data_IF_864149768071
#
_entry.id   IF_864149768071
#
_cell.length_a   1.000
_cell.length_b   1.000
_cell.length_c   1.000
_cell.angle_alpha   90.00
_cell.angle_beta   90.00
_cell.angle_gamma   90.00
#
_symmetry.space_group_name_H-M   'P 1'
#
loop_
_entity.id
_entity.type
_entity.pdbx_description
1 polymer ?
#
# COMPACT_ATOMS: atom_id res chain seq x y z
N UNK A 1 12.57 -7.40 -6.29
CA UNK A 1 11.89 -8.25 -5.73
C UNK A 1 11.45 -8.66 -4.37
N UNK A 2 9.69 -8.94 -4.40
CA UNK A 2 9.22 -9.33 -3.07
C UNK A 2 9.73 -10.59 -2.30
N UNK A 3 10.76 -11.06 -2.34
CA UNK A 3 11.24 -12.09 -1.44
C UNK A 3 12.35 -12.53 -0.72
N UNK A 4 13.45 -11.81 -0.77
CA UNK A 4 14.84 -12.01 -0.58
C UNK A 4 14.98 -10.89 0.37
N UNK A 5 14.39 -11.11 2.12
CA UNK A 5 14.86 -10.29 3.17
C UNK A 5 16.08 -10.42 2.88
N UNK A 6 17.52 -10.67 3.19
CA UNK A 6 18.70 -10.82 3.11
C UNK A 6 19.12 -10.24 2.03
N UNK A 7 18.92 -9.72 1.02
CA UNK A 7 19.24 -8.85 -0.12
C UNK A 7 18.68 -7.35 -0.52
N UNK A 8 18.01 -7.06 0.48
CA UNK A 8 18.03 -5.66 0.54
C UNK A 8 19.12 -4.50 0.71
N UNK A 9 19.88 -4.24 -0.23
CA UNK A 9 21.46 -3.56 0.07
C UNK A 9 20.78 -2.58 -0.12
N UNK A 10 21.18 -1.53 0.34
CA UNK A 10 21.39 0.22 0.27
C UNK A 10 21.76 0.57 -1.38
N UNK A 11 22.67 -0.32 -1.69
CA UNK A 11 23.04 0.02 -2.88
C UNK A 11 22.04 -0.17 -4.16
N UNK A 12 20.82 -0.99 -3.99
CA UNK A 12 19.69 -1.02 -4.82
C UNK A 12 18.93 0.23 -5.13
N UNK A 13 19.03 0.88 -3.93
CA UNK A 13 18.38 2.26 -3.92
C UNK A 13 19.10 3.43 -4.16
N UNK A 14 20.69 3.53 -3.67
CA UNK A 14 21.04 4.86 -4.55
C UNK A 14 21.83 4.52 -4.78
N UNK A 15 22.65 3.20 -5.52
CA UNK A 15 23.24 2.75 -6.23
C UNK A 15 24.54 2.31 -6.09
N UNK A 16 26.04 1.71 -6.31
CA UNK A 16 27.43 1.48 -6.74
C UNK A 16 28.33 1.67 -7.45
N UNK A 17 29.29 1.68 -7.27
CA UNK A 17 30.30 1.84 -8.19
C UNK A 17 30.45 0.48 -8.77
N UNK A 18 30.72 1.08 -10.23
CA UNK A 18 30.57 -0.38 -10.90
C UNK A 18 32.10 -0.57 -11.31
N UNK A 19 32.37 -2.07 -10.83
CA UNK A 19 33.43 -2.61 -11.22
C UNK A 19 34.47 -2.42 -12.72
N UNK A 20 33.47 -2.58 -13.23
CA UNK A 20 33.98 -2.44 -14.59
C UNK A 20 34.67 -0.99 -15.39
N UNK A 21 34.06 -0.15 -14.85
CA UNK A 21 34.56 1.24 -14.87
C UNK A 21 35.81 1.36 -13.96
N UNK A 22 36.26 0.67 -13.11
CA UNK A 22 37.94 1.22 -12.34
C UNK A 22 38.97 0.75 -12.44
N UNK A 23 38.81 0.23 -13.92
CA UNK A 23 40.13 0.25 -15.51
C UNK A 23 40.31 1.24 -15.64
N UNK A 24 39.35 2.36 -15.99
CA UNK A 24 39.43 3.62 -16.48
C UNK A 24 39.44 4.75 -15.49
N UNK A 25 38.81 5.14 -14.55
CA UNK A 25 38.22 5.85 -13.72
C UNK A 25 38.74 5.55 -11.54
N UNK A 26 38.84 6.41 -11.47
CA UNK A 26 39.33 5.93 -9.70
C UNK A 26 38.18 5.97 -9.08
N UNK A 27 38.50 5.21 -7.76
CA UNK A 27 36.41 4.74 -7.41
C UNK A 27 35.75 6.10 -6.82
N UNK A 28 36.47 7.03 -6.66
CA UNK A 28 35.89 8.03 -6.49
C UNK A 28 35.63 9.14 -7.12
N UNK A 29 35.89 8.98 -8.55
CA UNK A 29 35.21 9.48 -9.61
C UNK A 29 33.90 9.32 -10.09
N UNK A 30 32.97 10.29 -10.23
CA UNK A 30 31.46 10.19 -10.56
C UNK A 30 31.32 9.12 -11.93
N UNK A 31 32.26 9.47 -12.89
CA UNK A 31 32.49 7.94 -13.92
C UNK A 31 32.38 6.84 -13.45
N UNK A 32 33.04 6.57 -12.45
CA UNK A 32 33.11 5.30 -12.00
C UNK A 32 31.76 4.60 -11.54
N UNK A 33 30.71 5.98 -11.41
CA UNK A 33 30.20 5.28 -10.42
C UNK A 33 28.48 4.73 -11.52
N UNK A 34 27.59 4.27 -10.93
CA UNK A 34 26.32 3.90 -11.44
C UNK A 34 25.58 3.82 -11.01
N UNK A 35 24.53 4.73 -12.05
CA UNK A 35 23.11 5.62 -11.44
C UNK A 35 22.24 4.63 -11.39
N UNK A 36 22.46 3.34 -11.63
CA UNK A 36 20.76 2.33 -11.67
C UNK A 36 20.11 2.25 -10.18
N UNK A 37 20.69 2.87 -9.66
CA UNK A 37 19.73 2.48 -8.02
C UNK A 37 18.32 3.69 -8.16
N UNK A 38 17.06 2.99 -7.16
CA UNK A 38 15.80 2.76 -7.38
C UNK A 38 15.45 4.62 -7.35
N UNK A 39 16.66 5.51 -6.42
CA UNK A 39 16.42 6.88 -6.52
C UNK A 39 16.60 7.22 -7.83
N UNK A 40 18.12 7.15 -8.43
CA UNK A 40 18.38 7.47 -9.78
C UNK A 40 17.57 7.55 -10.64
N UNK A 41 16.85 6.50 -10.65
CA UNK A 41 16.18 5.77 -12.05
C UNK A 41 14.16 7.03 -11.49
N UNK A 42 14.20 6.89 -10.34
CA UNK A 42 13.22 7.23 -9.94
C UNK A 42 12.93 9.10 -10.17
N UNK A 43 13.68 9.59 -9.75
CA UNK A 43 14.43 11.34 -10.42
C UNK A 43 13.06 12.10 -10.97
N UNK A 44 13.01 12.82 -10.74
CA UNK A 44 11.84 13.55 -11.47
C UNK A 44 10.56 12.25 -11.98
N UNK A 45 10.01 11.43 -10.83
CA UNK A 45 9.32 10.39 -11.03
C UNK A 45 8.45 9.98 -9.84
N UNK A 46 8.09 8.77 -9.62
CA UNK A 46 7.61 7.77 -8.86
C UNK A 46 8.06 6.44 -8.62
N UNK A 47 8.96 6.64 -7.09
CA UNK A 47 9.43 5.56 -6.55
C UNK A 47 8.82 4.52 -5.85
N UNK A 48 8.07 3.54 -5.96
CA UNK A 48 7.06 2.52 -5.92
C UNK A 48 8.02 1.74 -4.58
N UNK A 49 7.69 1.66 -3.07
CA UNK A 49 8.82 0.87 -2.35
C UNK A 49 7.59 -0.48 -1.78
N UNK A 50 7.51 -1.45 -2.58
CA UNK A 50 6.58 -2.95 -2.05
C UNK A 50 7.43 -3.55 -0.51
N UNK A 51 6.28 -3.32 0.18
CA UNK A 51 6.81 -3.88 1.51
C UNK A 51 7.66 -3.20 2.60
N UNK A 52 7.49 -1.66 3.03
CA UNK A 52 8.81 -0.48 3.07
C UNK A 52 9.69 -1.00 4.68
N UNK A 53 8.18 -1.87 5.95
CA UNK A 53 8.17 -1.40 6.76
C UNK A 53 9.21 -3.07 6.99
N UNK A 54 9.15 -3.95 5.89
CA UNK A 54 10.12 -4.94 6.78
C UNK A 54 12.02 -4.62 5.86
N UNK A 55 11.66 -3.62 4.83
CA UNK A 55 13.32 -3.32 5.26
C UNK A 55 13.94 -2.49 6.52
N UNK A 56 15.41 -3.19 6.69
CA UNK A 56 16.26 -2.60 7.85
C UNK A 56 16.22 -1.19 7.60
N UNK A 57 16.05 -0.27 8.96
CA UNK A 57 16.32 0.75 9.02
C UNK A 57 17.46 2.29 8.29
N UNK A 58 18.36 0.89 8.38
CA UNK A 58 19.67 1.90 7.34
C UNK A 58 19.30 1.62 6.11
N UNK A 59 18.76 0.87 5.91
CA UNK A 59 18.32 0.91 4.14
C UNK A 59 17.40 2.39 3.84
N UNK A 60 15.84 2.48 4.91
CA UNK A 60 15.53 3.18 4.47
C UNK A 60 15.69 4.92 4.81
N UNK A 61 16.93 5.19 5.24
CA UNK A 61 17.67 6.23 5.76
C UNK A 61 17.84 7.52 4.38
N UNK A 62 18.41 6.61 3.28
CA UNK A 62 18.61 7.65 2.25
C UNK A 62 17.27 7.90 1.42
N UNK A 63 16.12 7.79 1.99
CA UNK A 63 14.65 7.89 1.63
C UNK A 63 14.06 9.43 2.56
N UNK A 64 14.51 9.43 3.33
CA UNK A 64 14.46 10.57 4.65
C UNK A 64 15.06 11.78 3.85
N UNK A 65 16.93 11.46 3.59
CA UNK A 65 17.32 12.71 3.23
C UNK A 65 16.61 12.98 2.32
N UNK A 66 16.34 11.91 0.75
CA UNK A 66 16.28 12.35 -0.43
C UNK A 66 14.98 13.42 -0.45
N UNK A 67 13.78 12.74 0.40
CA UNK A 67 12.45 13.65 0.71
C UNK A 67 12.06 14.65 1.41
N UNK A 68 13.53 15.03 1.92
CA UNK A 68 13.58 16.18 3.16
C UNK A 68 14.49 17.37 2.52
N UNK A 69 15.80 16.58 2.18
CA UNK A 69 16.91 17.58 1.57
C UNK A 69 16.68 17.81 -0.07
N UNK A 70 16.33 16.82 -0.74
CA UNK A 70 16.04 16.79 -1.86
C UNK A 70 17.29 16.38 -3.03
N UNK A 71 18.17 15.92 -1.96
CA UNK A 71 19.18 14.86 -1.89
C UNK A 71 19.24 13.58 -1.31
N UNK A 72 20.92 12.55 -1.84
CA UNK A 72 20.40 11.65 -0.65
C UNK A 72 22.14 11.45 -1.38
N UNK A 73 22.76 10.62 -0.48
CA UNK A 73 24.49 10.55 -0.74
C UNK A 73 24.42 9.04 -0.89
N UNK A 74 25.63 8.62 -1.71
CA UNK A 74 26.16 7.64 -2.08
C UNK A 74 26.79 6.56 -1.42
N UNK A 75 26.32 5.64 -1.50
CA UNK A 75 27.46 4.57 -0.45
C UNK A 75 28.90 4.77 -0.43
N UNK A 76 29.76 5.19 -0.80
CA UNK A 76 31.08 5.07 -1.89
C UNK A 76 31.78 6.88 -1.82
N UNK A 77 30.83 7.95 -0.94
CA UNK A 77 31.34 9.16 -0.41
C UNK A 77 31.63 10.39 -1.60
N UNK A 78 30.79 9.66 -2.76
CA UNK A 78 30.58 10.43 -4.14
C UNK A 78 29.63 11.99 -3.72
N UNK A 79 29.76 12.16 -2.52
CA UNK A 79 28.81 13.63 -2.82
C UNK A 79 27.07 13.34 -2.65
N UNK A 80 26.58 14.61 -2.94
CA UNK A 80 25.35 14.57 -2.30
C UNK A 80 24.74 14.22 -3.91
N UNK A 81 23.89 13.11 -4.49
CA UNK A 81 22.89 13.26 -5.49
C UNK A 81 21.30 13.73 -5.17
N UNK A 82 21.40 14.83 -6.43
CA UNK A 82 20.22 15.19 -6.45
C UNK A 82 18.87 14.30 -6.87
N UNK A 83 17.65 14.79 -5.56
CA UNK A 83 16.46 13.67 -5.62
C UNK A 83 15.13 14.72 -6.12
N UNK A 84 14.84 14.49 -6.77
CA UNK A 84 13.07 15.23 -7.03
C UNK A 84 12.09 14.14 -7.09
N UNK A 85 11.17 14.04 -6.44
CA UNK A 85 10.64 12.91 -7.11
C UNK A 85 9.53 12.31 -5.67
N UNK A 86 8.24 11.65 -6.37
CA UNK A 86 7.11 10.86 -5.18
C UNK A 86 7.96 9.57 -4.71
N UNK A 87 7.91 9.54 -3.38
CA UNK A 87 8.04 7.59 -2.58
C UNK A 87 6.39 7.20 -2.21
N UNK A 88 6.05 6.71 -2.84
CA UNK A 88 5.13 6.05 -2.41
C UNK A 88 5.37 4.29 -2.01
N UNK A 89 4.77 4.12 -1.09
CA UNK A 89 5.21 2.64 -0.09
C UNK A 89 3.77 2.25 0.57
N UNK A 90 3.87 0.65 0.07
CA UNK A 90 2.52 0.33 0.74
C UNK A 90 3.22 -0.75 2.01
N UNK A 91 2.53 -1.42 2.83
CA UNK A 91 3.35 -2.36 3.81
C UNK A 91 1.42 -2.79 4.32
N UNK A 92 1.59 -3.72 5.22
CA UNK A 92 0.60 -4.18 6.12
C UNK A 92 0.49 -3.77 7.35
N UNK A 93 -0.87 -3.85 8.03
CA UNK A 93 -0.56 -2.85 9.44
C UNK A 93 0.01 -3.53 10.51
N UNK A 94 0.17 -5.30 10.37
CA UNK A 94 1.25 -5.52 11.18
C UNK A 94 2.66 -5.06 11.27
N UNK A 95 2.72 -4.92 10.10
CA UNK A 95 4.28 -4.37 9.81
C UNK A 95 4.52 -3.33 9.99
N UNK A 96 3.53 -2.27 9.90
CA UNK A 96 3.38 -0.75 10.65
C UNK A 96 3.48 -0.97 12.00
N UNK A 97 2.55 -1.47 12.38
CA UNK A 97 2.57 -1.37 13.68
C UNK A 97 3.51 -1.61 14.93
N UNK A 98 4.27 -3.04 14.28
CA UNK A 98 5.58 -3.47 14.70
C UNK A 98 6.98 -1.86 14.83
N UNK A 99 6.71 -1.56 13.33
CA UNK A 99 7.85 -0.60 12.89
C UNK A 99 7.17 1.09 13.78
N UNK A 100 6.16 0.92 14.08
CA UNK A 100 5.54 2.31 14.58
C UNK A 100 6.38 2.22 16.31
N UNK A 101 6.12 0.82 16.92
CA UNK A 101 6.28 0.78 18.17
C UNK A 101 7.96 0.83 18.38
N UNK A 102 8.83 0.50 17.89
CA UNK A 102 10.21 1.14 17.78
C UNK A 102 10.80 2.31 17.88
N UNK A 103 11.14 2.96 18.79
CA UNK A 103 11.43 3.90 19.22
C UNK A 103 12.60 4.50 18.27
N UNK A 104 13.43 3.57 17.81
CA UNK A 104 14.85 4.19 17.04
C UNK A 104 13.71 4.64 15.63
N UNK A 105 12.60 4.27 14.86
CA UNK A 105 11.77 4.88 13.91
C UNK A 105 11.29 5.95 14.26
N UNK A 106 11.21 6.67 14.83
CA UNK A 106 10.09 8.14 15.18
C UNK A 106 10.55 9.22 14.33
N UNK A 107 11.78 9.06 14.04
CA UNK A 107 12.54 10.31 13.47
C UNK A 107 11.50 10.15 11.73
N UNK A 108 11.44 8.79 11.55
CA UNK A 108 11.28 8.33 10.31
C UNK A 108 9.75 8.33 10.36
N UNK A 109 9.22 7.97 11.36
CA UNK A 109 7.39 8.06 11.28
C UNK A 109 7.25 9.46 10.88
N UNK A 110 7.42 10.60 11.86
CA UNK A 110 7.14 12.16 11.44
C UNK A 110 7.32 12.76 10.49
N UNK A 111 7.82 12.07 9.26
CA UNK A 111 7.97 12.13 7.87
C UNK A 111 7.47 11.37 7.03
N UNK A 112 6.85 10.68 7.53
CA UNK A 112 5.52 9.42 6.20
C UNK A 112 4.21 10.31 6.71
N UNK A 113 3.67 10.11 5.48
CA UNK A 113 1.99 10.38 5.85
C UNK A 113 1.52 9.06 5.57
N UNK A 114 0.82 8.73 6.27
CA UNK A 114 0.26 7.18 6.17
C UNK A 114 -1.28 7.56 5.33
N UNK A 115 -1.92 6.64 4.87
CA UNK A 115 -3.04 6.43 4.22
C UNK A 115 -3.59 5.02 4.73
N UNK A 116 -4.58 4.57 5.42
CA UNK A 116 -5.35 3.48 5.87
C UNK A 116 -5.95 3.58 4.37
N UNK A 117 -5.37 2.30 3.80
CA UNK A 117 -6.54 1.77 2.57
C UNK A 117 -7.46 0.30 3.15
N UNK A 118 -8.88 0.47 3.28
CA UNK A 118 -9.86 -0.07 3.67
C UNK A 118 -10.05 -1.60 2.64
N UNK A 119 -10.35 -2.29 3.08
CA UNK A 119 -11.14 -3.34 1.87
C UNK A 119 -12.17 -2.93 1.20
N UNK A 120 -12.79 -3.78 0.22
CA UNK A 120 -13.79 -2.93 -0.35
C UNK A 120 -15.03 -2.96 0.19
N UNK A 121 -15.57 -1.81 0.25
CA UNK A 121 -17.22 -1.76 1.23
C UNK A 121 -18.66 -1.51 0.44
N UNK A 122 -18.17 -2.06 -1.15
CA UNK A 122 -19.39 -1.84 -1.93
C UNK A 122 -19.35 -3.54 -2.78
N UNK A 123 -21.00 -3.72 -2.58
CA UNK A 123 -20.89 -4.96 -3.01
C UNK A 123 -20.76 -5.51 -4.66
N UNK A 124 -21.15 -4.19 -5.19
CA UNK A 124 -20.99 -4.01 -6.97
C UNK A 124 -19.53 -4.27 -6.96
N UNK A 125 -18.72 -3.33 -6.42
CA UNK A 125 -17.23 -3.55 -6.47
C UNK A 125 -16.20 -5.46 -6.44
N UNK A 126 -16.97 -5.41 -5.11
CA UNK A 126 -16.59 -6.99 -4.71
C UNK A 126 -16.61 -8.04 -5.57
N UNK A 127 -18.06 -8.17 -6.45
CA UNK A 127 -18.41 -8.69 -7.36
C UNK A 127 -17.42 -8.67 -8.65
N UNK A 128 -17.08 -7.85 -8.79
CA UNK A 128 -15.86 -7.72 -10.26
C UNK A 128 -14.73 -8.26 -10.04
N UNK A 129 -14.27 -8.15 -8.52
CA UNK A 129 -13.09 -8.77 -8.27
C UNK A 129 -13.34 -9.98 -8.30
N UNK A 130 -14.37 -10.57 -7.86
CA UNK A 130 -14.78 -12.40 -7.62
C UNK A 130 -14.50 -12.90 -8.90
N UNK A 131 -15.25 -11.78 -10.01
CA UNK A 131 -15.12 -12.50 -11.36
C UNK A 131 -14.37 -12.46 -12.01
N UNK A 132 -13.26 -11.07 -11.44
CA UNK A 132 -11.66 -10.80 -12.38
C UNK A 132 -10.70 -12.34 -11.43
N UNK A 133 -11.07 -12.71 -10.38
CA UNK A 133 -10.19 -14.11 -9.70
C UNK A 133 -10.77 -15.49 -10.57
N UNK A 134 -11.74 -15.25 -10.32
CA UNK A 134 -12.36 -16.94 -11.56
C UNK A 134 -11.65 -17.00 -12.48
N UNK A 135 -12.00 -15.86 -13.43
CA UNK A 135 -11.50 -15.76 -14.65
C UNK A 135 -10.13 -16.32 -15.05
N UNK A 136 -9.34 -15.67 -13.68
CA UNK A 136 -7.91 -16.23 -13.91
C UNK A 136 -7.42 -17.29 -13.22
N UNK A 137 -8.61 -17.94 -12.59
CA UNK A 137 -8.26 -19.52 -11.71
C UNK A 137 -8.75 -20.77 -12.50
N UNK A 138 -8.25 -22.03 -11.84
CA UNK A 138 -8.19 -22.92 -12.61
C UNK A 138 -10.14 -23.00 -12.57
N UNK A 139 -11.02 -22.19 -11.80
CA UNK A 139 -12.40 -22.96 -11.85
C UNK A 139 -12.73 -21.45 -13.01
N UNK A 140 -12.24 -21.13 -13.83
CA UNK A 140 -12.88 -20.56 -14.76
C UNK A 140 -13.89 -21.08 -15.90
N UNK A 141 -13.70 -22.35 -15.68
CA UNK A 141 -14.77 -23.18 -16.59
C UNK A 141 -15.71 -23.81 -15.80
N UNK A 142 -15.80 -23.48 -14.54
CA UNK A 142 -16.70 -24.30 -13.11
C UNK A 142 -18.08 -23.50 -13.79
N UNK A 143 -19.25 -23.82 -13.84
CA UNK A 143 -20.68 -23.30 -13.75
C UNK A 143 -20.65 -22.67 -12.10
N UNK A 144 -21.09 -21.65 -12.09
CA UNK A 144 -21.42 -20.64 -11.12
C UNK A 144 -23.24 -20.51 -10.98
N UNK A 145 -23.77 -20.49 -10.15
CA UNK A 145 -25.01 -20.28 -9.76
C UNK A 145 -25.40 -19.20 -10.03
N UNK A 146 -26.54 -18.54 -10.78
CA UNK A 146 -26.90 -16.83 -10.08
C UNK A 146 -26.98 -16.11 -9.02
N UNK A 147 -26.74 -15.62 -8.74
CA UNK A 147 -26.02 -14.43 -7.45
C UNK A 147 -25.52 -15.39 -6.31
N UNK A 148 -24.36 -16.02 -7.02
CA UNK A 148 -23.68 -16.73 -6.07
C UNK A 148 -22.50 -15.66 -5.25
N UNK A 149 -22.02 -15.36 -6.53
CA UNK A 149 -21.00 -13.81 -6.29
C UNK A 149 -21.39 -13.02 -5.32
N UNK A 150 -22.54 -12.75 -5.44
CA UNK A 150 -23.49 -11.78 -5.37
C UNK A 150 -23.77 -11.87 -3.62
N UNK A 151 -24.36 -13.10 -3.60
CA UNK A 151 -24.20 -13.35 -1.79
C UNK A 151 -23.03 -13.65 -1.23
N UNK A 152 -22.18 -14.16 -2.07
CA UNK A 152 -20.43 -14.16 -1.16
C UNK A 152 -20.01 -13.11 -1.10
N UNK A 153 -20.10 -12.00 -2.17
CA UNK A 153 -20.01 -10.35 -1.72
C UNK A 153 -20.75 -9.47 -0.49
N UNK A 154 -22.07 -9.95 -0.29
CA UNK A 154 -22.52 -9.21 0.41
C UNK A 154 -22.37 -9.74 1.70
N UNK A 155 -21.97 -11.20 2.08
CA UNK A 155 -21.42 -11.68 2.87
C UNK A 155 -19.89 -11.14 3.84
N UNK A 156 -19.12 -10.97 2.84
CA UNK A 156 -18.27 -10.59 2.78
C UNK A 156 -18.15 -9.10 3.09
N UNK A 157 -18.49 -8.44 2.37
CA UNK A 157 -18.87 -6.80 2.94
C UNK A 157 -19.66 -6.11 4.30
N UNK A 158 -19.90 -8.05 4.65
CA UNK A 158 -20.79 -7.60 5.96
C UNK A 158 -20.04 -7.41 7.03
N UNK A 159 -18.90 -8.56 6.95
CA UNK A 159 -17.88 -8.66 8.09
C UNK A 159 -16.96 -7.69 7.93
N UNK A 160 -16.90 -6.85 7.10
CA UNK A 160 -16.05 -5.50 7.12
C UNK A 160 -16.70 -3.93 7.70
N UNK A 161 -18.07 -4.02 7.84
CA UNK A 161 -19.27 -2.89 8.06
C UNK A 161 -19.20 -3.48 9.92
N UNK A 162 -19.13 -2.06 10.26
CA UNK A 162 -19.24 -1.58 11.88
C UNK A 162 -20.80 -1.68 11.88
N UNK A 163 -21.45 -2.54 12.63
CA UNK A 163 -22.98 -2.10 13.21
C UNK A 163 -23.44 -0.60 13.35
N UNK A 164 -23.95 0.02 13.08
CA UNK A 164 -24.26 1.27 12.92
C UNK A 164 -25.06 1.32 14.41
N UNK A 165 -25.10 2.72 15.22
CA UNK A 165 -26.02 3.21 16.19
C UNK A 165 -27.79 3.40 15.27
N UNK A 166 -28.70 2.87 15.90
CA UNK A 166 -30.16 3.29 15.68
C UNK A 166 -30.34 3.44 14.03
N UNK A 167 -29.38 2.15 13.20
CA UNK A 167 -30.11 1.61 11.97
C UNK A 167 -29.12 -0.01 11.76
N UNK A 168 -29.81 -0.28 10.85
CA UNK A 168 -29.45 -1.95 10.13
C UNK A 168 -28.19 -1.87 9.44
N UNK A 169 -26.74 -2.99 9.47
CA UNK A 169 -25.94 -2.90 9.20
C UNK A 169 -26.16 -3.24 7.85
N UNK A 170 -27.11 -3.69 7.45
CA UNK A 170 -27.67 -4.66 5.88
C UNK A 170 -28.46 -3.01 5.01
N UNK A 171 -29.07 -2.32 5.78
CA UNK A 171 -29.16 -0.99 4.82
C UNK A 171 -28.43 -0.22 4.94
N UNK A 172 -26.90 -0.35 5.92
CA UNK A 172 -25.69 0.65 5.52
C UNK A 172 -25.19 -0.22 4.30
N UNK A 173 -25.13 -1.43 4.33
CA UNK A 173 -24.41 -1.75 3.28
C UNK A 173 -24.98 -1.47 1.44
N UNK A 174 -26.28 -1.87 1.72
CA UNK A 174 -26.83 -0.90 0.63
C UNK A 174 -26.68 0.24 0.01
N UNK A 175 -26.76 0.93 1.29
CA UNK A 175 -26.45 2.67 0.81
C UNK A 175 -24.78 2.67 0.28
N UNK A 176 -24.27 1.98 0.78
CA UNK A 176 -23.05 2.02 0.56
C UNK A 176 -22.45 1.53 -1.04
N UNK A 177 -23.35 0.82 -1.68
CA UNK A 177 -23.41 0.34 -3.00
C UNK A 177 -24.18 1.51 -3.78
N UNK A 178 -24.39 2.39 -3.12
CA UNK A 178 -25.16 3.14 -4.19
C UNK A 178 -26.79 3.17 -4.04
N UNK A 179 -27.72 2.28 -3.28
CA UNK A 179 -29.05 2.55 -3.46
C UNK A 179 -29.49 3.22 -2.70
N UNK A 180 -30.81 3.99 -3.44
CA UNK A 180 -31.58 4.92 -1.97
C UNK A 180 -33.03 4.40 -1.57
N UNK A 181 -32.73 4.20 -0.21
CA UNK A 181 -33.23 3.55 1.27
C UNK A 181 -34.18 4.01 1.47
N UNK A 182 -34.51 5.71 1.01
CA UNK A 182 -35.59 6.77 1.80
C UNK A 182 -36.99 6.08 1.69
N UNK A 183 -37.15 5.30 0.78
CA UNK A 183 -38.81 5.45 0.45
C UNK A 183 -39.20 3.39 1.54
N UNK A 184 -38.39 2.96 1.83
CA UNK A 184 -38.44 1.23 2.22
C UNK A 184 -37.65 1.42 3.68
N UNK A 185 -36.59 2.21 4.04
CA UNK A 185 -36.49 2.05 5.72
C UNK A 185 -36.28 3.29 5.92
N UNK A 186 -36.76 4.07 7.04
CA UNK A 186 -36.81 5.15 7.40
C UNK A 186 -35.94 5.50 8.40
N UNK A 187 -35.16 4.50 8.33
CA UNK A 187 -33.57 4.61 9.50
C UNK A 187 -32.68 4.65 9.20
N UNK A 188 -32.70 4.59 7.28
CA UNK A 188 -31.61 4.46 6.89
C UNK A 188 -30.69 5.86 6.90
N UNK A 189 -29.82 5.90 6.73
CA UNK A 189 -28.72 6.95 6.85
C UNK A 189 -28.16 7.30 5.76
N UNK A 190 -27.96 8.53 5.49
CA UNK A 190 -26.81 9.15 4.11
C UNK A 190 -25.54 8.43 4.33
N UNK A 191 -25.19 8.09 3.66
CA UNK A 191 -23.27 7.68 3.21
C UNK A 191 -22.57 8.35 4.15
N UNK A 192 -22.58 9.51 4.05
CA UNK A 192 -21.82 10.60 5.21
C UNK A 192 -21.78 10.48 6.60
N UNK A 193 -22.99 10.41 6.98
CA UNK A 193 -23.53 9.81 8.42
C UNK A 193 -23.05 8.90 8.49
N UNK A 194 -23.14 7.45 7.83
CA UNK A 194 -22.57 5.99 7.99
C UNK A 194 -21.33 6.07 8.17
N UNK A 195 -20.10 7.02 7.74
CA UNK A 195 -18.56 7.18 7.73
C UNK A 195 -18.42 7.77 8.40
N UNK A 196 -18.74 9.28 8.95
CA UNK A 196 -18.69 9.65 10.21
C UNK A 196 -19.19 8.80 11.55
N UNK A 197 -20.19 8.17 11.79
CA UNK A 197 -20.27 7.12 12.55
C UNK A 197 -19.16 5.97 13.08
N UNK A 198 -18.75 5.49 11.39
CA UNK A 198 -17.78 4.40 11.51
C UNK A 198 -16.67 4.77 12.17
N UNK A 199 -16.02 5.87 11.31
CA UNK A 199 -14.74 6.69 11.81
C UNK A 199 -13.94 5.76 10.64
N UNK A 200 -11.94 5.91 10.71
CA UNK A 200 -11.21 5.53 10.10
C UNK A 200 -11.03 3.95 9.86
N UNK A 201 -11.47 3.03 10.77
CA UNK A 201 -10.96 1.98 10.75
C UNK A 201 -12.16 1.22 10.48
N UNK A 202 -13.11 1.58 9.78
CA UNK A 202 -14.16 0.65 8.48
C UNK A 202 -13.60 -0.13 7.61
N UNK A 203 -13.74 -1.02 7.92
CA UNK A 203 -12.75 -1.90 6.43
C UNK A 203 -11.59 -2.07 6.82
N UNK A 204 -11.31 -2.16 7.63
CA UNK A 204 -9.51 -2.11 8.17
C UNK A 204 -9.64 -3.82 8.91
N UNK A 205 -10.87 -4.84 9.12
CA UNK A 205 -10.94 -5.87 9.29
C UNK A 205 -12.23 -6.42 8.92
N UNK A 206 -12.04 -7.69 8.50
CA UNK A 206 -13.38 -8.78 8.43
C UNK A 206 -12.61 -9.58 7.27
N UNK A 207 -13.85 -10.55 6.44
CA UNK A 207 -13.06 -11.23 5.47
C UNK A 207 -12.08 -11.06 4.48
N UNK A 208 -10.81 -11.33 3.97
CA UNK A 208 -10.49 -10.52 2.70
C UNK A 208 -10.79 -11.22 1.39
N UNK A 209 -11.06 -10.48 0.57
CA UNK A 209 -11.40 -11.18 -0.89
C UNK A 209 -10.61 -12.41 -1.43
N UNK A 210 -9.29 -12.82 -0.47
CA UNK A 210 -8.54 -13.99 -1.07
C UNK A 210 -8.83 -15.08 -0.54
N UNK A 211 -9.79 -14.96 0.76
CA UNK A 211 -9.74 -15.71 1.87
C UNK A 211 -11.23 -16.19 1.73
N UNK A 212 -12.27 -15.52 0.82
CA UNK A 212 -13.90 -15.98 0.69
C UNK A 212 -13.82 -16.31 -0.95
#
# INVERSE_FOLDING_TARGET
>A
EPGDENNQDISSLVGKVDIRKLEEFPQNDPDAYSYSGGLCRANQGLLEFVEMFKAPIKVLHPLLTATQEGNYNSTEGMGAIPFNGVILAHSNESEWHSFRNNKNNEAFIDRIYIVKVPYCLRVSDEIQIYEKLLTNSSLANAHCAPDTLKMLAQFTVLSRLKEPENSNVYSKMRIYDGENLKDTDPKAKSIQEYRDSAGVDEGMNGLSTRFA
#
